data_IF_821991817723
#
_entry.id   IF_821991817723
#
_cell.length_a   1.000
_cell.length_b   1.000
_cell.length_c   1.000
_cell.angle_alpha   90.00
_cell.angle_beta   90.00
_cell.angle_gamma   90.00
#
_symmetry.space_group_name_H-M   'P 1'
#
loop_
_entity.id
_entity.type
_entity.pdbx_description
1 polymer ?
#
# COMPACT_ATOMS: atom_id res chain seq x y z
N UNK A 1 -31.22 24.79 33.37
CA UNK A 1 -29.65 24.91 33.58
C UNK A 1 -29.68 23.22 34.15
N UNK A 2 -29.46 22.96 32.65
CA UNK A 2 -29.09 21.29 32.53
C UNK A 2 -27.83 21.25 31.86
N UNK A 3 -26.66 20.66 33.03
CA UNK A 3 -25.41 20.37 31.82
C UNK A 3 -25.59 18.68 31.40
N UNK A 4 -25.64 18.81 30.21
CA UNK A 4 -25.22 17.47 29.66
C UNK A 4 -23.69 17.41 29.29
N UNK A 5 -23.27 16.89 30.42
CA UNK A 5 -21.29 15.78 30.49
C UNK A 5 -21.43 14.81 29.41
N UNK A 6 -21.24 15.47 28.46
CA UNK A 6 -20.11 14.01 27.19
C UNK A 6 -19.62 13.69 27.77
N UNK A 7 -19.47 12.21 28.36
CA UNK A 7 -18.59 10.92 29.05
C UNK A 7 -18.40 10.53 27.52
N UNK A 8 -16.69 11.31 27.92
CA UNK A 8 -15.86 10.38 26.75
C UNK A 8 -15.55 8.76 27.38
N UNK A 9 -16.33 7.68 26.46
CA UNK A 9 -16.08 6.25 27.12
C UNK A 9 -14.14 5.90 27.08
N UNK A 10 -13.79 5.76 28.59
CA UNK A 10 -12.44 5.38 27.92
C UNK A 10 -12.45 3.93 27.52
N UNK A 11 -11.85 3.45 27.23
CA UNK A 11 -11.74 2.12 26.21
C UNK A 11 -11.03 1.37 27.20
N UNK A 12 -12.08 -0.17 27.78
CA UNK A 12 -10.91 -0.72 28.92
C UNK A 12 -10.27 -1.75 28.16
N UNK A 13 -8.34 -1.64 28.73
CA UNK A 13 -7.70 -1.97 28.12
C UNK A 13 -8.11 -3.89 27.75
N UNK A 14 -9.08 -4.66 27.84
CA UNK A 14 -9.54 -5.98 27.75
C UNK A 14 -10.34 -5.95 26.56
N UNK A 15 -10.92 -4.51 26.39
CA UNK A 15 -11.72 -4.57 24.83
C UNK A 15 -10.41 -4.72 23.59
N UNK A 16 -9.34 -4.12 24.18
CA UNK A 16 -7.80 -4.23 23.14
C UNK A 16 -7.69 -6.04 23.22
N UNK A 17 -7.84 -6.37 23.61
CA UNK A 17 -6.97 -8.33 23.83
C UNK A 17 -7.94 -9.43 23.00
N UNK A 18 -8.88 -9.20 21.94
CA UNK A 18 -9.88 -9.57 21.22
C UNK A 18 -10.04 -9.10 19.89
N UNK A 19 -9.46 -7.92 19.57
CA UNK A 19 -9.16 -7.61 18.23
C UNK A 19 -8.68 -9.07 17.45
N UNK A 20 -9.37 -9.39 16.34
CA UNK A 20 -9.12 -10.42 15.39
C UNK A 20 -7.40 -10.53 14.96
N UNK A 21 -6.90 -11.13 15.01
CA UNK A 21 -5.48 -11.10 14.67
C UNK A 21 -5.25 -11.46 13.12
N UNK A 22 -5.05 -10.06 12.62
CA UNK A 22 -4.81 -10.04 10.83
C UNK A 22 -3.52 -10.32 10.48
N UNK A 23 -3.36 -11.14 9.69
CA UNK A 23 -2.17 -11.96 9.26
C UNK A 23 -2.06 -10.91 7.95
N UNK A 24 -0.72 -10.47 7.35
CA UNK A 24 -0.72 -10.03 6.16
C UNK A 24 1.03 -11.11 5.32
N UNK A 25 0.17 -11.30 4.38
CA UNK A 25 1.39 -11.99 3.59
C UNK A 25 0.90 -12.21 2.39
N UNK A 26 1.82 -13.04 1.18
CA UNK A 26 1.91 -12.80 -0.08
C UNK A 26 0.08 -13.92 -0.04
N UNK A 27 0.11 -13.18 -1.39
CA UNK A 27 -1.32 -13.17 -1.72
C UNK A 27 -1.22 -15.05 -2.86
N UNK A 28 -1.72 -16.08 -2.54
CA UNK A 28 -1.80 -17.38 -3.18
C UNK A 28 -2.88 -17.79 -4.30
N UNK A 29 -2.78 -18.92 -5.25
CA UNK A 29 -3.64 -18.89 -5.95
C UNK A 29 -5.11 -19.35 -5.26
N UNK A 30 -5.17 -19.82 -4.02
CA UNK A 30 -6.30 -20.03 -3.18
C UNK A 30 -6.94 -18.78 -2.84
N UNK A 31 -6.64 -17.21 -2.97
CA UNK A 31 -7.04 -16.54 -2.36
C UNK A 31 -7.93 -15.47 -3.68
N UNK A 32 -7.74 -16.01 -5.02
CA UNK A 32 -8.81 -15.76 -5.93
C UNK A 32 -10.68 -15.26 -6.04
N UNK A 33 -10.80 -16.20 -5.03
CA UNK A 33 -12.28 -16.25 -4.54
C UNK A 33 -12.63 -14.66 -3.83
N UNK A 34 -11.35 -14.75 -2.57
CA UNK A 34 -11.69 -13.74 -1.38
C UNK A 34 -10.97 -12.49 -2.37
N UNK A 35 -10.43 -12.42 -3.00
CA UNK A 35 -10.25 -10.90 -4.01
C UNK A 35 -10.76 -10.59 -5.14
N UNK A 36 -12.19 -11.71 -5.59
CA UNK A 36 -13.11 -10.85 -6.45
C UNK A 36 -14.15 -10.31 -5.94
N UNK A 37 -14.44 -10.49 -3.92
CA UNK A 37 -15.13 -10.25 -3.48
C UNK A 37 -15.16 -8.23 -3.18
N UNK A 38 -13.75 -7.82 -3.67
CA UNK A 38 -13.71 -6.73 -3.62
C UNK A 38 -14.43 -5.87 -4.62
N UNK A 39 -15.25 -4.82 -4.28
CA UNK A 39 -15.63 -3.93 -5.16
C UNK A 39 -14.49 -3.13 -6.00
N UNK A 40 -14.34 -2.97 -7.28
CA UNK A 40 -13.04 -2.22 -7.58
C UNK A 40 -13.70 -0.93 -8.61
N UNK A 41 -14.08 0.14 -7.74
CA UNK A 41 -14.98 0.93 -8.64
C UNK A 41 -14.67 1.71 -9.47
N UNK A 42 -12.81 1.38 -9.89
CA UNK A 42 -11.73 1.70 -10.68
C UNK A 42 -11.62 0.89 -11.71
N UNK A 43 -11.16 0.00 -11.82
CA UNK A 43 -10.90 -1.31 -12.43
C UNK A 43 -12.13 -2.59 -11.96
N UNK A 44 -12.70 -2.80 -12.39
CA UNK A 44 -12.92 -4.60 -12.30
C UNK A 44 -12.17 -5.46 -12.96
N UNK A 45 -11.83 -6.57 -12.19
CA UNK A 45 -10.93 -7.63 -12.19
C UNK A 45 -11.65 -8.73 -12.68
N UNK A 46 -11.33 -9.60 -13.37
CA UNK A 46 -11.68 -11.02 -13.69
C UNK A 46 -10.91 -11.92 -12.72
N UNK A 47 -11.62 -13.56 -12.92
CA UNK A 47 -11.16 -14.28 -12.18
C UNK A 47 -9.39 -14.77 -12.93
N UNK A 48 -9.22 -14.54 -14.16
CA UNK A 48 -7.99 -15.00 -14.70
C UNK A 48 -7.22 -13.28 -14.40
N UNK A 49 -7.57 -12.39 -14.27
CA UNK A 49 -6.59 -11.32 -14.15
C UNK A 49 -6.42 -11.41 -12.75
N UNK A 50 -6.92 -11.76 -11.83
CA UNK A 50 -6.22 -12.11 -10.18
C UNK A 50 -5.02 -13.04 -10.26
N UNK A 51 -5.96 -14.52 -10.66
CA UNK A 51 -5.16 -15.48 -10.73
C UNK A 51 -3.47 -14.89 -11.86
N UNK A 52 -3.40 -14.11 -12.54
CA UNK A 52 -2.39 -13.44 -13.59
C UNK A 52 -1.53 -12.72 -12.14
N UNK A 53 -1.86 -11.93 -12.02
CA UNK A 53 -1.54 -10.96 -11.00
C UNK A 53 -0.74 -11.95 -9.76
N UNK A 54 -1.56 -12.91 -9.56
CA UNK A 54 -0.62 -13.88 -8.53
C UNK A 54 0.76 -14.43 -8.69
N UNK A 55 -0.07 -14.80 -10.29
CA UNK A 55 1.56 -15.62 -10.72
C UNK A 55 2.76 -14.59 -10.93
N UNK A 56 2.58 -12.89 -11.34
CA UNK A 56 3.65 -12.31 -11.51
C UNK A 56 3.81 -12.01 -10.11
N UNK A 57 3.15 -11.92 -8.94
CA UNK A 57 3.57 -11.65 -7.91
C UNK A 57 4.78 -12.86 -7.18
N UNK A 58 4.39 -14.07 -7.71
CA UNK A 58 4.70 -15.40 -6.92
C UNK A 58 6.47 -15.49 -8.15
N UNK A 59 6.60 -14.94 -9.45
CA UNK A 59 7.71 -14.67 -9.95
C UNK A 59 8.41 -13.34 -9.44
N UNK A 60 8.10 -12.74 -8.81
CA UNK A 60 8.87 -11.62 -7.94
C UNK A 60 8.58 -10.28 -8.95
N UNK A 61 7.90 -10.56 -10.08
CA UNK A 61 7.68 -9.11 -10.58
C UNK A 61 6.80 -7.97 -10.32
N UNK A 62 5.83 -8.01 -9.01
CA UNK A 62 5.11 -7.59 -8.37
C UNK A 62 4.52 -7.59 -7.20
N UNK A 63 4.62 -6.76 -5.97
CA UNK A 63 3.81 -7.15 -5.07
C UNK A 63 2.47 -7.33 -5.01
N UNK A 64 1.88 -8.20 -4.74
CA UNK A 64 0.50 -8.39 -4.22
C UNK A 64 0.45 -9.33 -2.57
N UNK A 65 0.31 -8.59 -1.43
CA UNK A 65 -0.01 -9.41 -0.23
C UNK A 65 -1.85 -9.06 0.19
N UNK A 66 -2.02 -9.58 0.78
CA UNK A 66 -3.65 -10.07 1.42
C UNK A 66 -3.54 -10.06 3.09
N UNK A 67 -4.00 -8.81 3.50
CA UNK A 67 -4.33 -9.37 5.32
C UNK A 67 -5.89 -10.25 5.33
N UNK A 68 -5.68 -11.02 6.22
CA UNK A 68 -6.80 -12.15 6.57
C UNK A 68 -6.93 -12.04 7.64
N UNK A 69 -8.06 -11.94 8.14
CA UNK A 69 -8.78 -11.86 8.86
C UNK A 69 -9.56 -12.52 9.33
N UNK A 70 -9.86 -13.94 10.48
CA UNK A 70 -10.46 -15.07 10.66
C UNK A 70 -10.69 -15.86 9.77
N UNK A 71 -9.59 -16.36 8.57
CA UNK A 71 -9.89 -16.40 7.53
C UNK A 71 -10.15 -16.07 6.21
N UNK A 72 -10.88 -14.98 6.37
CA UNK A 72 -11.55 -14.31 5.28
C UNK A 72 -10.21 -13.27 4.60
N UNK A 73 -10.13 -13.03 3.71
CA UNK A 73 -9.34 -11.85 3.08
C UNK A 73 -9.99 -10.69 3.12
N UNK A 74 -9.86 -9.33 4.13
CA UNK A 74 -9.87 -8.72 4.27
C UNK A 74 -9.32 -7.29 3.57
N UNK A 75 -8.45 -7.19 3.51
CA UNK A 75 -7.63 -6.17 2.54
C UNK A 75 -6.48 -6.65 1.35
N UNK A 76 -6.17 -6.05 0.78
CA UNK A 76 -5.31 -6.40 -0.18
C UNK A 76 -4.29 -5.16 -0.75
N UNK A 77 -2.84 -5.06 -1.07
CA UNK A 77 -2.11 -4.23 -1.56
C UNK A 77 -1.33 -4.60 -2.55
N UNK A 78 -0.83 -3.61 -3.69
CA UNK A 78 -0.14 -3.95 -4.54
C UNK A 78 1.28 -2.90 -4.48
N UNK A 79 2.21 -3.11 -5.34
CA UNK A 79 2.91 -2.55 -5.72
C UNK A 79 3.66 -3.07 -7.22
N UNK A 80 4.23 -2.44 -7.69
CA UNK A 80 4.46 -2.68 -9.47
C UNK A 80 5.88 -1.66 -9.54
N UNK A 81 6.89 -2.25 -10.21
CA UNK A 81 8.34 -1.51 -10.73
C UNK A 81 7.22 -0.86 -12.56
N UNK A 82 7.33 0.41 -12.57
CA UNK A 82 6.60 1.12 -13.31
C UNK A 82 8.26 1.64 -14.10
N UNK A 83 8.01 1.68 -15.47
CA UNK A 83 9.44 2.26 -16.70
C UNK A 83 9.01 3.78 -16.89
N UNK A 84 9.81 4.74 -16.70
CA UNK A 84 9.77 5.95 -17.33
C UNK A 84 8.62 6.38 -18.23
N UNK A 85 7.45 6.87 -17.82
CA UNK A 85 6.19 7.26 -18.90
C UNK A 85 6.63 8.04 -20.15
N UNK A 86 6.16 7.38 -21.32
CA UNK A 86 6.83 8.07 -22.53
C UNK A 86 6.06 9.51 -22.93
N UNK A 87 4.81 9.62 -22.10
CA UNK A 87 3.97 11.16 -22.64
C UNK A 87 4.47 11.92 -21.21
N UNK A 88 3.92 11.75 -20.05
CA UNK A 88 3.90 12.75 -18.74
C UNK A 88 5.27 12.43 -17.83
N UNK A 89 6.45 12.00 -18.49
CA UNK A 89 7.62 11.69 -18.13
C UNK A 89 7.74 10.99 -16.55
N UNK A 90 6.76 10.62 -15.93
CA UNK A 90 6.45 10.23 -14.82
C UNK A 90 7.74 9.38 -14.41
N UNK A 91 8.64 9.23 -13.40
CA UNK A 91 9.72 8.32 -13.09
C UNK A 91 9.63 7.33 -12.96
N UNK A 92 10.57 6.47 -13.41
CA UNK A 92 10.70 5.07 -12.78
C UNK A 92 10.52 4.69 -11.85
N UNK A 93 10.54 3.08 -11.61
CA UNK A 93 10.44 2.44 -10.20
C UNK A 93 9.45 2.09 -9.87
N UNK A 94 9.92 1.85 -7.90
CA UNK A 94 8.72 0.72 -7.61
C UNK A 94 7.30 1.66 -7.00
N UNK A 95 5.81 1.44 -7.55
CA UNK A 95 4.97 2.32 -7.01
C UNK A 95 4.02 1.28 -6.18
N UNK A 96 3.90 2.06 -5.28
CA UNK A 96 2.60 1.60 -4.33
C UNK A 96 1.16 1.83 -5.33
N UNK A 97 0.51 0.51 -5.54
CA UNK A 97 -0.73 0.73 -6.32
C UNK A 97 -1.75 0.19 -5.75
N UNK A 98 -2.75 0.98 -5.41
CA UNK A 98 -3.76 0.26 -5.05
C UNK A 98 -3.36 -0.61 -3.41
N UNK A 99 -4.34 0.00 -2.50
CA UNK A 99 -4.70 -0.15 -1.10
C UNK A 99 -6.02 -0.53 -0.59
N UNK A 100 -6.80 -1.74 -0.87
CA UNK A 100 -8.42 -1.43 -0.41
C UNK A 100 -8.64 -2.30 0.71
N UNK A 101 -9.64 -1.98 1.63
CA UNK A 101 -9.86 -2.30 3.05
C UNK A 101 -11.38 -2.81 2.39
N UNK A 102 -11.60 -4.00 2.80
CA UNK A 102 -13.29 -4.08 2.82
C UNK A 102 -14.00 -3.37 3.44
N UNK A 103 -15.45 -2.57 3.82
CA UNK A 103 -15.99 -1.66 4.57
C UNK A 103 -15.85 -1.96 5.99
N UNK A 104 -16.69 -3.82 5.87
CA UNK A 104 -16.23 -3.86 7.83
C UNK A 104 -15.48 -4.04 8.62
N UNK A 105 -14.04 -3.98 7.61
CA UNK A 105 -12.50 -3.75 8.13
C UNK A 105 -12.17 -2.91 7.97
N UNK A 106 -12.73 -1.43 7.47
CA UNK A 106 -11.75 0.13 7.64
C UNK A 106 -11.31 0.65 9.13
N UNK A 107 -10.46 1.22 8.93
CA UNK A 107 -10.23 1.83 10.55
C UNK A 107 -9.64 0.93 11.44
N UNK A 108 -9.40 -0.51 11.32
CA UNK A 108 -8.50 -1.33 12.12
C UNK A 108 -7.16 -1.20 11.68
N UNK A 109 -6.26 -0.72 10.91
CA UNK A 109 -5.10 -0.63 10.85
C UNK A 109 -4.52 -1.24 9.40
N UNK A 110 -5.70 -2.09 9.03
CA UNK A 110 -4.86 -2.99 7.84
C UNK A 110 -4.25 -2.35 6.84
N UNK A 111 -4.65 -1.24 6.35
CA UNK A 111 -4.18 -0.43 4.95
C UNK A 111 -2.73 0.22 5.04
N UNK A 112 -2.81 0.41 6.88
CA UNK A 112 -1.13 0.61 7.51
C UNK A 112 0.24 -0.38 7.26
N UNK A 113 -0.62 -1.55 8.20
CA UNK A 113 0.29 -2.75 8.05
C UNK A 113 0.55 -3.18 6.08
N UNK A 114 -0.39 -3.23 5.55
CA UNK A 114 0.02 -3.59 3.71
C UNK A 114 1.18 -2.79 3.70
N UNK A 115 0.70 -1.41 3.79
CA UNK A 115 1.72 -0.28 3.01
C UNK A 115 2.92 -0.59 3.62
N UNK A 116 3.00 -0.39 4.99
CA UNK A 116 4.46 -1.29 5.27
C UNK A 116 5.01 -2.55 4.76
N UNK A 117 4.54 -3.25 4.99
CA UNK A 117 5.00 -4.60 4.40
C UNK A 117 5.36 -4.63 3.03
N UNK A 118 4.25 -3.87 2.19
CA UNK A 118 4.83 -3.05 0.82
C UNK A 118 6.24 -2.57 0.65
N UNK A 119 6.10 -1.37 1.60
CA UNK A 119 7.54 -0.85 1.59
C UNK A 119 8.47 -1.35 1.73
N UNK A 120 8.70 -2.43 2.98
CA UNK A 120 9.97 -3.37 3.29
C UNK A 120 10.16 -4.41 2.21
N UNK A 121 9.16 -4.98 1.43
CA UNK A 121 9.73 -5.39 0.16
C UNK A 121 10.32 -4.48 -0.71
N UNK A 122 10.07 -3.27 -1.27
CA UNK A 122 10.78 -2.52 -1.95
C UNK A 122 12.15 -1.93 -1.11
N UNK A 123 12.21 -1.71 -0.09
CA UNK A 123 13.37 -1.64 0.15
C UNK A 123 15.18 -2.53 0.03
N UNK A 124 14.46 -4.14 -0.30
CA UNK A 124 15.25 -4.76 -0.29
C UNK A 124 15.81 -4.92 -1.38
N UNK A 125 14.91 -4.19 -2.69
CA UNK A 125 15.66 -3.89 -4.06
C UNK A 125 15.58 -2.60 -4.31
N UNK A 126 15.36 -1.77 -4.04
CA UNK A 126 15.14 -0.55 -3.98
C UNK A 126 15.69 0.91 -3.31
N UNK A 127 16.22 2.07 -3.43
CA UNK A 127 16.25 2.86 -2.50
C UNK A 127 15.34 3.64 -2.40
N UNK A 128 14.33 3.72 -2.85
CA UNK A 128 13.06 4.54 -3.37
C UNK A 128 11.80 3.67 -3.44
N UNK A 129 10.82 4.02 -2.95
CA UNK A 129 9.11 3.74 -2.76
C UNK A 129 8.03 5.19 -3.51
N UNK A 130 7.50 4.70 -4.13
CA UNK A 130 6.78 5.61 -4.79
C UNK A 130 5.23 5.67 -4.73
N UNK A 131 4.47 6.39 -4.57
CA UNK A 131 2.67 6.54 -4.74
C UNK A 131 2.49 7.87 -5.52
N UNK A 132 1.09 7.80 -6.31
CA UNK A 132 0.82 8.83 -6.85
C UNK A 132 -0.66 8.70 -6.66
N UNK A 133 -1.36 9.78 -6.13
CA UNK A 133 -2.91 9.85 -6.11
C UNK A 133 -3.80 11.76 -6.39
N UNK A 134 -4.66 11.54 -6.45
CA UNK A 134 -5.35 12.51 -6.51
C UNK A 134 -5.30 13.59 -5.83
N UNK A 135 -4.92 14.66 -5.69
CA UNK A 135 -4.68 15.87 -4.33
C UNK A 135 -5.69 15.55 -3.42
N UNK A 136 -6.89 15.44 -4.24
CA UNK A 136 -7.97 15.15 -3.42
C UNK A 136 -8.38 14.04 -2.37
N UNK A 137 -7.50 13.27 -2.51
CA UNK A 137 -7.38 11.90 -2.13
C UNK A 137 -7.09 12.07 -0.65
N UNK A 138 -7.67 12.63 0.19
CA UNK A 138 -7.49 13.35 1.75
C UNK A 138 -6.77 11.51 2.66
N UNK A 139 -7.24 10.41 2.08
CA UNK A 139 -7.27 9.24 2.79
C UNK A 139 -6.03 8.75 2.59
N UNK A 140 -6.00 8.66 1.30
CA UNK A 140 -5.00 8.15 0.28
C UNK A 140 -3.43 9.03 0.77
N UNK A 141 -3.54 10.44 1.43
CA UNK A 141 -2.38 11.36 1.57
C UNK A 141 -2.07 11.09 2.77
N UNK A 142 -3.04 10.82 4.34
CA UNK A 142 -2.99 10.57 5.85
C UNK A 142 -2.75 9.05 5.67
N UNK A 143 -2.70 7.99 5.26
CA UNK A 143 -2.33 6.71 5.02
C UNK A 143 -1.09 6.56 4.72
N UNK A 144 -0.44 7.87 3.86
CA UNK A 144 0.91 7.60 3.40
C UNK A 144 1.72 8.88 3.92
N UNK A 145 1.91 9.91 4.43
CA UNK A 145 1.94 11.00 4.64
C UNK A 145 3.47 10.53 6.46
N UNK A 146 2.51 9.66 7.76
CA UNK A 146 3.47 9.26 8.71
C UNK A 146 4.12 8.31 8.21
N UNK A 147 4.13 7.22 6.88
CA UNK A 147 5.49 6.90 6.44
C UNK A 147 6.78 7.25 5.89
N UNK A 148 6.30 8.46 5.82
CA UNK A 148 7.48 9.37 5.09
C UNK A 148 7.59 9.01 3.60
N UNK A 149 6.44 9.55 3.13
CA UNK A 149 6.42 9.64 1.98
C UNK A 149 6.00 11.56 1.80
N UNK A 150 7.08 11.77 1.03
CA UNK A 150 7.24 13.68 0.48
C UNK A 150 6.83 13.48 -0.73
N UNK A 151 5.72 14.53 -1.12
CA UNK A 151 5.38 15.44 -2.10
C UNK A 151 6.68 15.75 -2.94
N UNK A 152 6.43 15.30 -4.54
CA UNK A 152 7.70 15.76 -5.26
C UNK A 152 7.13 16.58 -5.96
N UNK A 153 5.80 16.10 -7.05
CA UNK A 153 5.39 16.97 -8.18
C UNK A 153 3.60 16.93 -7.94
N UNK A 154 3.54 17.98 -8.83
CA UNK A 154 1.86 17.97 -9.23
C UNK A 154 1.63 17.74 -10.26
N UNK A 155 0.91 17.10 -11.67
CA UNK A 155 0.67 17.14 -12.68
C UNK A 155 -0.91 16.67 -13.28
N UNK A 156 -1.22 17.00 -14.05
CA UNK A 156 -2.82 16.50 -14.42
C UNK A 156 -2.50 15.06 -14.99
N UNK A 157 -1.95 14.08 -15.26
CA UNK A 157 -1.87 12.91 -15.23
C UNK A 157 0.03 12.53 -14.98
N UNK A 158 -0.39 11.44 -14.42
CA UNK A 158 1.18 10.64 -14.12
C UNK A 158 0.76 9.04 -14.49
N UNK A 159 1.93 8.30 -14.92
CA UNK A 159 1.87 7.00 -15.52
C UNK A 159 0.69 6.72 -16.40
N UNK A 160 0.44 7.93 -16.97
CA UNK A 160 -0.90 7.78 -17.91
C UNK A 160 -2.42 8.07 -17.50
N UNK A 161 -2.80 8.27 -16.34
CA UNK A 161 -3.78 7.93 -14.85
C UNK A 161 -4.07 9.77 -14.96
N UNK A 162 -5.05 9.89 -15.60
CA UNK A 162 -5.51 11.16 -15.26
C UNK A 162 -6.50 11.38 -14.25
N UNK A 163 -6.09 13.05 -13.53
CA UNK A 163 -7.19 13.27 -12.46
C UNK A 163 -7.79 14.02 -12.52
N UNK A 164 -9.39 13.64 -12.13
CA UNK A 164 -10.39 14.88 -12.25
C UNK A 164 -9.87 15.61 -11.07
N UNK A 165 -10.46 17.07 -11.80
CA UNK A 165 -9.54 18.07 -11.31
C UNK A 165 -8.08 18.97 -11.80
N UNK A 166 -7.97 17.58 -12.67
CA UNK A 166 -6.80 17.98 -13.19
C UNK A 166 -5.13 17.94 -12.45
N UNK A 167 -5.36 17.63 -11.15
CA UNK A 167 -4.29 17.83 -9.87
C UNK A 167 -4.50 16.18 -9.38
N UNK A 168 -3.16 15.87 -9.89
CA UNK A 168 -2.49 14.36 -9.44
C UNK A 168 -0.90 14.62 -8.66
N UNK A 169 -1.08 14.00 -7.43
CA UNK A 169 0.30 14.58 -6.46
C UNK A 169 1.19 13.66 -6.84
N UNK A 170 2.33 13.40 -7.11
CA UNK A 170 3.57 12.67 -6.71
C UNK A 170 4.07 12.38 -5.70
N UNK A 171 4.37 11.27 -4.85
CA UNK A 171 4.79 11.34 -3.90
C UNK A 171 5.87 10.14 -3.97
N UNK A 172 7.44 10.10 -2.92
CA UNK A 172 8.42 9.64 -3.02
C UNK A 172 8.98 9.87 -1.31
N UNK A 173 9.24 8.24 -1.11
CA UNK A 173 10.12 8.10 0.09
C UNK A 173 11.23 7.55 -0.14
N UNK A 174 12.77 7.87 0.54
CA UNK A 174 13.51 7.58 0.28
C UNK A 174 13.50 6.20 1.87
N UNK A 175 14.22 5.18 0.86
CA UNK A 175 14.51 3.68 1.25
C UNK A 175 16.15 3.18 1.65
N UNK A 176 16.05 3.24 2.76
CA UNK A 176 17.73 2.77 3.68
C UNK A 176 18.25 1.40 3.15
N UNK A 177 18.95 1.08 2.74
CA UNK A 177 18.55 -0.76 2.47
C UNK A 177 19.52 -1.19 4.11
N UNK A 178 18.34 -1.65 4.61
CA UNK A 178 19.02 -2.29 5.93
C UNK A 178 20.27 -2.86 5.66
N UNK A 179 21.28 -2.49 5.91
CA UNK A 179 22.63 -3.12 6.04
C UNK A 179 23.36 -3.63 5.38
N UNK A 180 23.33 -2.76 4.00
CA UNK A 180 24.57 -3.37 3.22
C UNK A 180 26.07 -2.51 4.01
N UNK A 181 27.03 -3.44 4.87
CA UNK A 181 27.64 -3.73 5.53
C UNK A 181 28.99 -3.37 4.47
N UNK A 182 29.58 -2.36 4.01
CA UNK A 182 30.51 -2.35 3.31
C UNK A 182 31.51 -3.30 4.09
N UNK A 183 32.01 -3.96 3.43
CA UNK A 183 33.26 -4.98 4.07
C UNK A 183 34.35 -4.25 3.63
N UNK A 184 34.64 -3.70 4.67
CA UNK A 184 36.37 -2.65 5.06
C UNK A 184 36.91 -3.44 4.52
N UNK A 185 38.04 -3.07 3.28
CA UNK A 185 39.29 -3.74 2.91
C UNK A 185 40.08 -3.94 4.18
N UNK A 186 40.81 -4.94 4.57
CA UNK A 186 41.62 -4.79 5.69
C UNK A 186 42.84 -4.36 4.82
N UNK A 187 43.22 -3.76 5.29
CA UNK A 187 44.62 -3.49 4.16
C UNK A 187 46.07 -4.52 4.65
N UNK A 188 46.22 -5.21 3.35
CA UNK A 188 47.46 -5.75 3.88
C UNK A 188 48.89 -4.94 4.25
N UNK A 189 49.49 -5.23 4.92
CA UNK A 189 50.77 -4.69 5.19
C UNK A 189 51.90 -5.92 5.12
#
# INVERSE_FOLDING_TARGET
MSSTGSGRRRLDPDDLRDAPTAVVRPARPTDVDGLLAFDMTVVVRTRDDWAAAIDKALRGERVLLVAEVEGVIAAFGQAHHLDVHAVDRAPTGWFLTGVTVLPRHRRSGLAHRLTTARIDWIAERSDAAWYFANGRNTASIRLHEPLGFAEVSRAPSIHGVAFEGGEGVLFRRELHAAGRLTGGSAGER
#
